data_IF_911057458272
#
_entry.id   IF_911057458272
#
_cell.length_a   1.000
_cell.length_b   1.000
_cell.length_c   1.000
_cell.angle_alpha   90.00
_cell.angle_beta   90.00
_cell.angle_gamma   90.00
#
_symmetry.space_group_name_H-M   'P 1'
#
loop_
_entity.id
_entity.type
_entity.pdbx_description
1 polymer ?
#
# COMPACT_ATOMS: atom_id res chain seq x y z
N UNK A 1 -12.45 63.58 -13.51
CA UNK A 1 -12.96 62.74 -13.77
C UNK A 1 -12.52 61.63 -13.11
N UNK A 2 -13.09 60.77 -11.96
CA UNK A 2 -12.70 59.65 -10.96
C UNK A 2 -13.57 58.56 -12.05
N UNK A 3 -12.32 57.50 -12.65
CA UNK A 3 -12.83 56.62 -12.83
C UNK A 3 -13.62 55.71 -11.06
N UNK A 4 -14.71 55.47 -11.20
CA UNK A 4 -15.23 54.57 -10.24
C UNK A 4 -14.31 52.97 -9.69
N UNK A 5 -13.72 53.06 -8.70
CA UNK A 5 -13.57 51.88 -8.34
C UNK A 5 -14.08 50.74 -8.48
N UNK A 6 -13.31 49.92 -9.72
CA UNK A 6 -13.76 48.84 -10.26
C UNK A 6 -14.13 47.71 -9.41
N UNK A 7 -15.54 47.49 -8.99
CA UNK A 7 -15.58 46.11 -8.36
C UNK A 7 -15.07 44.77 -8.58
N UNK A 8 -13.94 44.50 -8.16
CA UNK A 8 -13.52 43.14 -8.12
C UNK A 8 -14.49 42.22 -6.85
N UNK A 9 -14.69 41.07 -7.58
CA UNK A 9 -15.27 40.02 -7.63
C UNK A 9 -14.15 39.05 -6.55
N UNK A 10 -14.89 38.60 -5.53
CA UNK A 10 -14.09 37.70 -4.90
C UNK A 10 -14.34 35.97 -5.27
N UNK A 11 -13.53 35.38 -5.55
CA UNK A 11 -14.02 33.83 -5.84
C UNK A 11 -12.83 33.31 -5.03
N UNK A 12 -13.01 31.93 -4.62
CA UNK A 12 -12.79 30.71 -3.33
C UNK A 12 -12.16 29.36 -4.64
N UNK A 13 -11.42 29.01 -4.45
CA UNK A 13 -10.68 27.87 -4.90
C UNK A 13 -10.93 26.76 -4.50
N UNK A 14 -11.50 25.66 -4.60
CA UNK A 14 -11.50 24.56 -3.82
C UNK A 14 -11.22 22.87 -4.65
N UNK A 15 -10.60 21.91 -3.70
CA UNK A 15 -9.97 20.97 -4.50
C UNK A 15 -11.18 19.78 -3.93
N UNK A 16 -11.51 19.40 -4.74
CA UNK A 16 -12.06 17.61 -4.01
C UNK A 16 -11.54 16.44 -4.91
N UNK A 17 -11.26 15.53 -3.91
CA UNK A 17 -10.41 13.89 -3.91
C UNK A 17 -11.15 13.54 -5.14
N UNK A 18 -10.94 12.88 -6.20
CA UNK A 18 -12.09 11.75 -7.05
C UNK A 18 -12.46 12.43 -8.20
N UNK A 19 -13.57 11.50 -8.69
CA UNK A 19 -13.88 12.16 -10.06
C UNK A 19 -14.87 12.67 -10.17
N UNK A 20 -15.63 13.71 -10.58
CA UNK A 20 -16.87 14.25 -10.56
C UNK A 20 -18.12 13.34 -11.26
N UNK A 21 -19.23 13.20 -10.52
CA UNK A 21 -19.78 12.50 -10.50
C UNK A 21 -20.25 11.28 -9.59
N UNK A 22 -19.09 11.33 -8.96
CA UNK A 22 -18.82 10.49 -7.87
C UNK A 22 -18.85 10.89 -6.18
N UNK A 23 -19.25 10.24 -5.61
CA UNK A 23 -19.03 11.13 -4.10
C UNK A 23 -17.89 11.29 -3.46
N UNK A 24 -17.54 12.31 -3.97
CA UNK A 24 -16.10 12.68 -3.08
C UNK A 24 -16.26 13.58 -1.93
N UNK A 25 -15.73 12.93 -0.74
CA UNK A 25 -15.78 12.82 0.52
C UNK A 25 -14.86 13.40 1.06
N UNK A 26 -13.52 13.68 0.41
CA UNK A 26 -12.08 14.50 1.25
C UNK A 26 -12.25 15.50 -0.07
N UNK A 27 -12.11 16.67 0.72
CA UNK A 27 -11.59 18.15 0.19
C UNK A 27 -10.30 18.41 0.84
N UNK A 28 -9.54 18.99 -0.06
CA UNK A 28 -7.75 19.06 -0.19
C UNK A 28 -7.79 20.49 0.10
N UNK A 29 -7.32 21.01 1.45
CA UNK A 29 -6.82 21.94 2.20
C UNK A 29 -5.72 22.62 0.76
N UNK A 30 -6.60 24.07 0.09
CA UNK A 30 -6.14 25.05 -0.79
C UNK A 30 -5.49 26.64 0.30
N UNK A 31 -4.28 26.17 0.35
CA UNK A 31 -3.57 27.80 1.06
C UNK A 31 -3.99 28.85 0.41
N UNK A 32 -4.53 30.20 0.59
CA UNK A 32 -4.48 31.18 -0.21
C UNK A 32 -5.87 31.13 -1.37
N UNK A 33 -6.34 30.11 -1.08
CA UNK A 33 -8.13 29.63 -1.49
C UNK A 33 -8.26 30.97 -2.56
N UNK A 34 -8.60 31.84 -1.87
CA UNK A 34 -9.11 33.20 -1.87
C UNK A 34 -9.07 34.08 -2.99
N UNK A 35 -9.34 35.08 -4.40
CA UNK A 35 -8.67 35.69 -5.15
C UNK A 35 -9.37 36.56 -5.33
N UNK A 36 -8.74 37.86 -6.00
CA UNK A 36 -10.22 38.97 -6.47
C UNK A 36 -9.65 38.83 -8.20
N UNK A 37 -11.10 38.97 -8.54
CA UNK A 37 -10.71 38.84 -9.90
C UNK A 37 -11.72 40.04 -10.54
N UNK A 38 -11.64 40.53 -12.05
CA UNK A 38 -12.96 41.84 -12.69
C UNK A 38 -13.43 41.47 -13.29
N UNK A 39 -14.56 41.28 -13.21
CA UNK A 39 -16.20 40.97 -14.09
C UNK A 39 -15.70 41.10 -15.44
N UNK A 40 -15.58 42.37 -15.84
CA UNK A 40 -15.11 43.52 -16.85
C UNK A 40 -14.04 42.48 -17.90
N UNK A 41 -13.02 42.88 -17.05
CA UNK A 41 -11.81 42.72 -17.79
C UNK A 41 -11.17 41.09 -17.78
N UNK A 42 -11.49 40.20 -16.94
CA UNK A 42 -11.07 39.09 -16.50
C UNK A 42 -12.28 37.98 -17.23
N UNK A 43 -12.12 37.54 -18.10
CA UNK A 43 -12.53 36.19 -18.78
C UNK A 43 -11.80 34.77 -17.96
N UNK A 44 -12.52 34.06 -18.46
CA UNK A 44 -12.82 32.54 -18.11
C UNK A 44 -11.41 31.87 -17.71
N UNK A 45 -10.60 32.04 -19.51
CA UNK A 45 -8.82 31.87 -19.40
C UNK A 45 -8.25 32.45 -17.67
N UNK A 46 -8.82 33.47 -17.74
CA UNK A 46 -7.59 34.16 -16.36
C UNK A 46 -7.95 33.75 -14.96
N UNK A 47 -9.48 33.19 -14.89
CA UNK A 47 -10.00 32.84 -13.55
C UNK A 47 -9.47 31.72 -13.05
N UNK A 48 -9.46 30.69 -14.57
CA UNK A 48 -9.26 29.42 -14.56
C UNK A 48 -7.99 29.51 -14.06
N UNK A 49 -7.34 30.12 -15.05
CA UNK A 49 -5.54 30.50 -14.98
C UNK A 49 -5.34 30.52 -13.39
N UNK A 50 -5.97 31.43 -12.88
CA UNK A 50 -5.83 31.70 -11.03
C UNK A 50 -6.17 30.49 -10.16
N UNK A 51 -7.12 30.02 -10.68
CA UNK A 51 -7.50 29.03 -9.60
C UNK A 51 -6.90 27.59 -10.06
N UNK A 52 -6.02 27.31 -11.14
CA UNK A 52 -5.30 26.12 -11.54
C UNK A 52 -3.64 26.11 -10.83
N UNK A 53 -3.63 27.73 -10.76
CA UNK A 53 -2.00 27.95 -10.23
C UNK A 53 -2.13 27.37 -8.52
N UNK A 54 -3.47 28.03 -8.01
CA UNK A 54 -3.97 27.22 -6.29
C UNK A 54 -3.90 26.30 -5.86
N UNK A 55 -4.74 25.33 -7.08
CA UNK A 55 -4.90 24.49 -6.91
C UNK A 55 -3.74 23.51 -7.57
N UNK A 56 -2.53 23.23 -8.26
CA UNK A 56 -1.31 23.14 -8.26
C UNK A 56 -0.69 23.15 -6.90
N UNK A 57 -0.22 24.58 -6.57
CA UNK A 57 0.49 24.81 -4.84
C UNK A 57 -0.19 23.63 -4.20
N UNK A 58 -1.83 23.91 -4.17
CA UNK A 58 -2.25 22.95 -2.61
C UNK A 58 -1.81 21.05 -3.21
N UNK A 59 -1.81 20.93 -4.01
CA UNK A 59 -1.58 19.33 -4.60
C UNK A 59 -0.06 18.90 -4.58
N UNK A 60 0.50 20.10 -4.57
CA UNK A 60 1.99 19.81 -4.53
C UNK A 60 2.43 19.58 -3.00
N UNK A 61 1.80 20.28 -2.35
CA UNK A 61 2.14 20.38 -0.62
C UNK A 61 1.20 19.34 0.00
N UNK A 62 -0.15 18.72 -0.90
CA UNK A 62 -0.63 17.62 -0.43
C UNK A 62 0.21 16.33 -0.05
N UNK A 63 0.05 15.68 1.16
CA UNK A 63 0.80 14.38 1.39
C UNK A 63 0.70 13.18 0.45
N UNK A 64 -0.76 13.24 0.13
CA UNK A 64 -0.98 12.11 -1.06
C UNK A 64 -0.58 12.18 -2.19
N UNK A 65 0.17 11.68 -3.35
CA UNK A 65 0.43 11.72 -4.66
C UNK A 65 -0.94 11.64 -5.67
N UNK A 66 -1.39 12.82 -6.33
CA UNK A 66 -2.72 12.76 -6.74
C UNK A 66 -2.63 13.23 -8.70
N UNK A 67 -3.35 12.86 -8.94
CA UNK A 67 -2.95 13.08 -10.77
C UNK A 67 -4.28 13.54 -11.28
N UNK A 68 -4.29 14.69 -11.58
CA UNK A 68 -5.91 15.55 -12.39
C UNK A 68 -6.25 15.14 -13.91
N UNK A 69 -6.83 14.38 -14.05
CA UNK A 69 -7.38 14.24 -15.18
C UNK A 69 -8.40 14.67 -15.57
N UNK A 70 -8.98 15.13 -14.72
CA UNK A 70 -10.27 16.18 -15.28
C UNK A 70 -9.69 17.77 -15.31
N UNK A 71 -9.48 18.23 -16.17
CA UNK A 71 -8.69 20.04 -15.99
C UNK A 71 -10.30 20.90 -16.03
N UNK A 72 -11.40 20.43 -15.65
CA UNK A 72 -12.44 21.07 -15.76
C UNK A 72 -12.20 22.00 -14.45
N UNK A 73 -13.20 23.08 -14.17
CA UNK A 73 -13.60 24.12 -13.53
C UNK A 73 -15.14 24.13 -12.95
N UNK A 74 -15.82 23.79 -12.12
CA UNK A 74 -16.49 23.78 -11.92
C UNK A 74 -17.51 24.75 -10.99
N UNK A 75 -18.38 25.30 -10.90
CA UNK A 75 -18.90 26.17 -10.42
C UNK A 75 -19.79 26.08 -9.46
N UNK A 76 -20.26 26.09 -8.33
CA UNK A 76 -21.08 26.00 -7.37
C UNK A 76 -22.23 26.95 -7.63
N UNK A 77 -22.96 27.19 -7.87
CA UNK A 77 -24.03 27.71 -8.19
C UNK A 77 -24.94 28.74 -7.19
N UNK A 78 -24.61 27.93 -5.62
CA UNK A 78 -25.36 28.24 -4.39
C UNK A 78 -24.67 27.74 -3.28
N UNK A 79 -24.38 28.44 -2.42
CA UNK A 79 -24.09 27.41 -0.98
C UNK A 79 -24.23 26.14 -0.73
N UNK A 80 -26.03 25.89 -1.11
CA UNK A 80 -26.09 24.55 -0.38
C UNK A 80 -26.44 23.73 -1.83
N UNK A 81 -25.54 24.12 -2.84
CA UNK A 81 -26.19 23.52 -4.15
C UNK A 81 -25.24 22.19 -4.20
N UNK A 82 -26.55 21.11 -4.44
CA UNK A 82 -25.63 19.40 -4.74
C UNK A 82 -24.58 19.44 -5.83
N UNK A 83 -24.26 18.66 -5.93
CA UNK A 83 -23.35 18.33 -6.65
C UNK A 83 -23.64 18.24 -7.90
N UNK A 84 -24.65 17.25 -7.97
CA UNK A 84 -25.16 17.34 -9.67
C UNK A 84 -25.86 18.60 -10.05
N UNK A 85 -25.85 19.96 -9.41
CA UNK A 85 -26.03 21.40 -9.90
C UNK A 85 -24.98 22.28 -10.20
N UNK A 86 -23.82 21.06 -10.18
CA UNK A 86 -22.27 22.10 -10.00
C UNK A 86 -22.30 21.83 -11.91
N UNK A 87 -22.11 22.74 -12.32
CA UNK A 87 -21.83 23.14 -13.80
C UNK A 87 -20.27 23.31 -14.39
N UNK A 88 -20.01 22.53 -15.58
CA UNK A 88 -18.37 23.14 -15.52
C UNK A 88 -18.23 24.20 -16.54
N UNK A 89 -17.76 24.97 -16.15
CA UNK A 89 -17.23 26.73 -16.72
C UNK A 89 -16.66 26.91 -18.33
N UNK A 90 -17.33 27.47 -18.82
CA UNK A 90 -16.10 27.23 -20.08
C UNK A 90 -16.28 28.68 -20.39
N UNK A 91 -15.83 29.38 -21.84
CA UNK A 91 -15.93 30.97 -22.08
C UNK A 91 -17.23 31.21 -22.69
N UNK A 92 -17.68 30.19 -23.55
CA UNK A 92 -19.60 30.65 -23.39
C UNK A 92 -20.43 30.71 -22.59
N UNK A 93 -20.09 29.97 -21.24
CA UNK A 93 -21.22 29.55 -20.37
C UNK A 93 -20.84 30.99 -19.36
N UNK A 94 -19.47 31.25 -19.17
CA UNK A 94 -19.19 32.47 -17.95
C UNK A 94 -19.82 33.15 -16.85
N UNK A 95 -20.25 34.73 -18.20
CA UNK A 95 -21.20 35.54 -17.63
C UNK A 95 -22.22 34.70 -17.71
N UNK A 96 -22.84 34.03 -18.13
CA UNK A 96 -24.71 33.48 -18.00
C UNK A 96 -23.97 33.04 -16.27
N UNK A 97 -22.91 32.24 -15.63
CA UNK A 97 -23.01 31.40 -14.57
C UNK A 97 -23.16 32.17 -13.67
N UNK A 98 -21.98 32.76 -13.65
CA UNK A 98 -21.74 34.32 -12.91
C UNK A 98 -23.12 35.26 -12.43
N UNK A 99 -23.67 35.78 -13.55
CA UNK A 99 -25.23 36.18 -13.33
C UNK A 99 -26.03 35.43 -12.37
N UNK A 100 -26.35 34.03 -13.03
CA UNK A 100 -27.09 33.27 -11.96
C UNK A 100 -26.71 33.16 -11.01
N UNK A 101 -25.35 33.24 -10.26
CA UNK A 101 -25.14 32.92 -9.22
C UNK A 101 -25.12 34.14 -7.91
N UNK A 102 -25.07 35.03 -8.91
CA UNK A 102 -25.07 36.29 -7.90
C UNK A 102 -26.31 36.71 -7.66
N UNK A 103 -27.49 35.85 -8.56
CA UNK A 103 -29.06 35.99 -8.36
C UNK A 103 -28.83 35.19 -7.52
N UNK A 104 -28.79 34.26 -7.27
CA UNK A 104 -28.65 33.61 -5.92
C UNK A 104 -28.55 33.46 -5.25
N UNK A 105 -27.21 34.70 -4.67
CA UNK A 105 -27.05 35.16 -3.61
C UNK A 105 -27.79 35.93 -3.00
N UNK A 106 -27.94 37.01 -3.88
CA UNK A 106 -29.21 38.13 -3.61
C UNK A 106 -30.67 37.79 -3.28
N UNK A 107 -31.01 35.95 -3.27
CA UNK A 107 -31.92 35.66 -2.96
C UNK A 107 -31.81 34.96 -1.43
N UNK A 108 -30.62 35.19 -1.08
CA UNK A 108 -30.65 34.35 0.07
C UNK A 108 -30.95 35.41 1.18
N UNK A 109 -31.99 35.40 1.96
CA UNK A 109 -32.34 36.39 3.07
C UNK A 109 -31.45 36.12 4.40
N UNK A 110 -30.64 35.56 4.44
CA UNK A 110 -30.36 34.68 6.27
C UNK A 110 -28.75 34.87 5.94
N UNK A 111 -28.40 35.76 4.97
CA UNK A 111 -26.45 35.29 5.24
C UNK A 111 -26.34 37.20 4.71
N UNK A 112 -25.42 37.66 5.47
CA UNK A 112 -24.81 38.73 5.42
C UNK A 112 -23.61 39.10 4.90
N UNK A 113 -22.96 37.77 4.95
CA UNK A 113 -21.42 37.69 4.58
C UNK A 113 -21.37 38.44 2.54
N UNK A 114 -20.56 38.64 2.25
CA UNK A 114 -20.02 39.08 0.97
C UNK A 114 -20.31 38.24 -0.23
N UNK A 115 -20.18 38.65 -1.19
CA UNK A 115 -20.34 37.64 -2.51
C UNK A 115 -19.26 36.94 -2.90
N UNK A 116 -19.28 35.69 -2.82
CA UNK A 116 -18.49 35.12 -3.19
C UNK A 116 -18.70 33.79 -4.01
N UNK A 117 -17.70 33.87 -5.16
CA UNK A 117 -17.87 32.77 -6.49
C UNK A 117 -17.24 31.62 -5.83
N UNK A 118 -17.87 30.34 -5.70
CA UNK A 118 -17.10 29.20 -5.20
C UNK A 118 -16.84 28.30 -6.36
N UNK A 119 -15.79 27.99 -6.50
CA UNK A 119 -15.22 27.46 -8.07
C UNK A 119 -14.05 26.10 -7.89
N UNK A 120 -14.58 25.01 -8.20
CA UNK A 120 -14.06 23.28 -7.69
C UNK A 120 -13.47 22.91 -8.82
N UNK A 121 -12.26 22.21 -8.41
CA UNK A 121 -11.53 21.20 -9.12
C UNK A 121 -11.30 19.90 -8.89
N UNK A 122 -11.28 18.82 -9.60
CA UNK A 122 -11.09 17.33 -9.03
C UNK A 122 -9.82 16.83 -9.23
N UNK A 123 -9.51 16.24 -8.79
CA UNK A 123 -7.87 15.70 -8.84
C UNK A 123 -8.28 13.86 -7.96
N UNK A 124 -8.22 13.06 -8.96
CA UNK A 124 -7.93 11.83 -8.48
C UNK A 124 -6.94 11.38 -7.49
N UNK A 125 -6.83 10.25 -6.67
CA UNK A 125 -5.68 10.03 -6.07
C UNK A 125 -5.04 9.34 -7.10
N UNK A 126 -3.28 9.06 -6.87
CA UNK A 126 -2.62 8.51 -7.82
C UNK A 126 -2.86 7.21 -7.30
N UNK A 127 -3.31 5.93 -7.77
CA UNK A 127 -3.53 4.49 -7.81
C UNK A 127 -2.72 4.12 -7.44
N UNK A 128 -1.99 3.98 -6.26
CA UNK A 128 -1.01 3.08 -5.01
C UNK A 128 -1.41 1.87 -6.00
N UNK A 129 -0.82 1.18 -6.64
CA UNK A 129 -0.94 0.11 -6.72
C UNK A 129 -0.73 -1.17 -5.22
N UNK A 130 -2.13 -1.39 -5.16
CA UNK A 130 -1.93 -1.76 -3.62
C UNK A 130 -1.51 -3.31 -3.95
N UNK A 131 -0.84 -3.67 -2.67
CA UNK A 131 -0.37 -5.35 -2.88
C UNK A 131 -1.24 -5.50 -3.09
N UNK A 132 -1.44 -6.66 -4.33
CA UNK A 132 -2.24 -7.89 -4.86
C UNK A 132 -2.62 -8.97 -3.62
N UNK A 133 -3.75 -9.59 -3.95
CA UNK A 133 -3.34 -10.58 -3.06
C UNK A 133 -2.89 -11.68 -3.89
N UNK A 134 -1.74 -12.52 -3.15
CA UNK A 134 -1.01 -13.44 -3.62
C UNK A 134 -2.49 -15.12 -3.70
N UNK A 135 -2.92 -14.83 -5.10
CA UNK A 135 -4.00 -15.88 -4.91
C UNK A 135 -3.72 -16.92 -5.68
N UNK A 136 -3.87 -18.16 -5.34
CA UNK A 136 -3.65 -19.46 -6.09
C UNK A 136 -3.20 -19.27 -7.76
N UNK A 137 -3.45 -18.86 -8.29
CA UNK A 137 -3.04 -18.50 -9.77
C UNK A 137 -2.01 -17.62 -10.24
N UNK A 138 -2.22 -16.71 -9.21
CA UNK A 138 -1.14 -15.63 -9.62
C UNK A 138 0.25 -15.93 -8.60
N UNK A 139 0.38 -17.32 -8.17
CA UNK A 139 1.49 -17.66 -7.36
C UNK A 139 1.94 -18.40 -8.33
N UNK A 140 1.11 -19.49 -8.71
CA UNK A 140 1.75 -20.64 -9.84
C UNK A 140 2.13 -19.49 -11.21
N UNK A 141 1.42 -18.45 -11.73
CA UNK A 141 2.39 -17.50 -13.00
C UNK A 141 3.75 -16.91 -12.06
N UNK A 142 3.54 -16.47 -11.10
CA UNK A 142 4.74 -15.90 -10.48
C UNK A 142 6.04 -16.89 -10.47
N UNK A 143 5.20 -18.11 -10.50
CA UNK A 143 6.20 -19.43 -10.45
C UNK A 143 7.39 -19.69 -11.30
N UNK A 144 6.38 -19.74 -12.51
CA UNK A 144 6.41 -20.29 -13.75
C UNK A 144 7.52 -18.64 -14.41
N UNK A 145 7.03 -17.69 -14.11
CA UNK A 145 7.82 -16.45 -14.50
C UNK A 145 9.63 -16.33 -13.59
N UNK A 146 9.53 -16.82 -12.51
CA UNK A 146 10.86 -17.18 -11.46
C UNK A 146 11.49 -18.15 -12.18
N UNK A 147 10.90 -19.37 -12.38
CA UNK A 147 11.26 -20.56 -12.60
C UNK A 147 12.10 -20.33 -14.25
N UNK A 148 11.77 -19.63 -15.24
CA UNK A 148 12.00 -18.98 -16.25
C UNK A 148 13.49 -18.24 -16.14
N UNK A 149 13.39 -17.27 -14.78
CA UNK A 149 14.46 -16.47 -14.56
C UNK A 149 15.42 -17.28 -13.93
N UNK A 150 15.56 -17.93 -13.06
CA UNK A 150 16.43 -19.03 -12.82
C UNK A 150 17.07 -19.68 -14.45
N UNK A 151 16.07 -20.49 -14.49
CA UNK A 151 16.62 -21.03 -16.21
C UNK A 151 17.70 -20.30 -17.19
N UNK A 152 17.44 -18.75 -17.51
CA UNK A 152 18.22 -18.09 -17.68
C UNK A 152 19.29 -17.36 -17.19
N UNK A 153 19.85 -17.37 -15.66
CA UNK A 153 20.83 -17.21 -14.92
C UNK A 153 21.05 -18.24 -13.69
N UNK A 154 21.72 -18.94 -14.70
CA UNK A 154 22.81 -20.43 -13.89
C UNK A 154 23.41 -19.96 -12.61
N UNK A 155 23.53 -18.83 -12.45
CA UNK A 155 24.02 -17.90 -10.71
C UNK A 155 23.55 -18.18 -9.53
N UNK A 156 21.55 -18.37 -10.06
CA UNK A 156 21.25 -17.90 -8.99
C UNK A 156 20.47 -19.35 -8.50
N UNK A 157 21.39 -19.88 -7.31
CA UNK A 157 20.69 -20.85 -6.69
C UNK A 157 19.37 -20.40 -5.51
N UNK A 158 18.34 -20.98 -5.41
CA UNK A 158 17.33 -20.61 -4.40
C UNK A 158 16.43 -21.75 -4.09
N UNK A 159 16.57 -22.63 -3.13
CA UNK A 159 15.86 -23.87 -2.62
C UNK A 159 14.83 -23.35 -2.34
N UNK A 160 13.78 -24.22 -2.16
CA UNK A 160 12.18 -24.54 -1.99
C UNK A 160 11.37 -23.54 -1.07
N UNK A 161 12.01 -23.24 0.07
CA UNK A 161 11.47 -22.20 1.01
C UNK A 161 11.56 -21.05 0.74
N UNK A 162 12.85 -20.73 0.09
CA UNK A 162 13.11 -18.90 -0.24
C UNK A 162 12.64 -19.32 -1.68
N UNK A 163 12.53 -19.84 -2.40
CA UNK A 163 11.44 -19.96 -3.82
C UNK A 163 9.83 -19.61 -3.41
N UNK A 164 9.47 -20.61 -2.79
CA UNK A 164 7.72 -20.31 -2.08
C UNK A 164 7.85 -18.86 -1.74
N UNK A 165 8.32 -18.42 -1.06
CA UNK A 165 8.43 -16.84 -0.31
C UNK A 165 8.39 -15.59 -1.56
N UNK A 166 9.74 -15.96 -2.74
CA UNK A 166 9.57 -15.01 -3.85
C UNK A 166 8.46 -15.68 -4.40
N UNK A 167 7.95 -16.44 -5.01
CA UNK A 167 7.23 -16.26 -5.95
C UNK A 167 5.63 -15.84 -4.95
N UNK A 168 5.52 -15.81 -3.90
CA UNK A 168 4.63 -15.08 -3.11
C UNK A 168 4.71 -13.77 -2.75
N UNK A 169 5.60 -12.96 -2.89
CA UNK A 169 6.49 -11.91 -3.07
C UNK A 169 5.98 -11.37 -4.17
N UNK A 170 6.56 -12.11 -5.49
CA UNK A 170 6.14 -11.66 -6.55
C UNK A 170 4.42 -11.64 -7.12
N UNK A 171 3.59 -12.58 -6.93
CA UNK A 171 2.34 -12.88 -7.23
C UNK A 171 1.63 -11.55 -6.41
N UNK A 172 2.45 -10.51 -5.66
CA UNK A 172 1.71 -9.35 -4.85
C UNK A 172 2.41 -7.92 -5.98
N UNK A 173 3.17 -8.38 -7.10
CA UNK A 173 3.37 -7.38 -7.70
C UNK A 173 2.51 -6.94 -8.86
N UNK A 174 2.55 -5.71 -9.34
CA UNK A 174 1.78 -5.40 -10.29
C UNK A 174 2.43 -5.92 -11.67
N UNK A 175 1.51 -6.44 -12.90
CA UNK A 175 1.91 -7.75 -13.89
C UNK A 175 3.05 -6.92 -14.56
N UNK A 176 3.33 -5.94 -14.68
CA UNK A 176 4.35 -5.30 -15.26
C UNK A 176 5.61 -5.27 -14.86
N UNK A 177 5.60 -6.11 -13.57
CA UNK A 177 7.22 -5.71 -12.70
C UNK A 177 7.82 -6.83 -13.17
N UNK A 178 9.23 -6.32 -13.35
CA UNK A 178 10.02 -7.30 -13.61
C UNK A 178 10.50 -8.36 -12.63
N UNK A 179 10.83 -9.42 -12.86
CA UNK A 179 11.28 -10.45 -11.26
C UNK A 179 12.60 -10.07 -11.15
N UNK A 180 13.08 -9.55 -10.11
CA UNK A 180 14.07 -9.66 -9.55
C UNK A 180 14.62 -10.46 -8.01
N UNK A 181 15.69 -10.86 -7.69
CA UNK A 181 15.84 -11.67 -6.28
C UNK A 181 15.22 -10.83 -5.07
N UNK A 182 14.38 -11.00 -4.24
CA UNK A 182 13.96 -10.13 -2.87
C UNK A 182 15.41 -10.57 -1.99
N UNK A 183 15.61 -9.18 -1.76
CA UNK A 183 16.70 -9.11 -0.59
C UNK A 183 16.29 -8.60 0.81
N UNK A 184 15.18 -9.07 1.08
CA UNK A 184 14.58 -9.00 1.99
C UNK A 184 15.42 -9.86 3.12
N UNK A 185 15.15 -9.18 4.43
CA UNK A 185 15.53 -10.31 5.62
C UNK A 185 15.11 -11.10 5.64
N UNK A 186 13.70 -11.44 5.36
CA UNK A 186 13.00 -12.80 5.70
C UNK A 186 13.23 -13.44 4.35
N UNK A 187 13.76 -13.25 3.08
CA UNK A 187 14.51 -14.07 2.18
C UNK A 187 15.49 -14.53 2.11
N UNK A 188 16.68 -13.50 2.98
CA UNK A 188 17.75 -14.29 3.54
C UNK A 188 17.55 -15.07 4.47
N UNK A 189 16.76 -15.16 5.12
CA UNK A 189 16.38 -16.29 6.67
C UNK A 189 16.14 -17.56 6.05
N UNK A 190 14.93 -17.67 4.67
CA UNK A 190 14.67 -18.32 4.16
C UNK A 190 15.86 -19.35 2.87
N UNK A 191 16.52 -18.48 2.43
CA UNK A 191 17.57 -19.07 1.92
C UNK A 191 18.57 -19.66 2.73
N UNK A 192 19.05 -19.49 3.76
CA UNK A 192 19.84 -19.71 4.96
C UNK A 192 19.08 -21.26 5.22
N UNK A 193 17.79 -21.22 5.36
CA UNK A 193 17.16 -22.51 6.01
C UNK A 193 17.52 -23.50 4.94
N UNK A 194 16.84 -23.58 3.45
CA UNK A 194 17.19 -24.26 2.16
C UNK A 194 18.89 -24.90 2.35
N UNK A 195 19.75 -23.34 3.20
CA UNK A 195 21.29 -23.97 2.69
C UNK A 195 21.25 -25.19 3.94
N UNK A 196 20.96 -25.03 5.17
CA UNK A 196 20.67 -25.89 6.40
C UNK A 196 20.18 -26.91 6.02
N UNK A 197 19.08 -26.89 5.03
CA UNK A 197 18.30 -28.78 4.59
C UNK A 197 19.14 -29.26 3.78
N UNK A 198 19.79 -28.15 2.89
CA UNK A 198 20.41 -29.50 2.03
C UNK A 198 22.28 -29.93 2.34
N UNK A 199 22.48 -29.14 3.36
CA UNK A 199 24.14 -29.45 4.28
C UNK A 199 23.32 -31.05 4.59
N UNK A 200 24.10 -32.31 3.90
CA UNK A 200 23.92 -33.70 4.71
C UNK A 200 24.43 -33.93 6.28
N UNK A 201 22.92 -34.14 6.78
CA UNK A 201 23.45 -33.92 8.38
C UNK A 201 24.40 -34.97 8.90
N UNK A 202 25.75 -34.36 9.14
CA UNK A 202 27.01 -34.88 9.19
C UNK A 202 26.01 -35.64 10.24
N UNK A 203 26.21 -37.21 10.53
CA UNK A 203 25.59 -38.16 11.12
C UNK A 203 25.86 -38.16 12.53
N UNK A 204 25.05 -37.14 12.75
CA UNK A 204 24.36 -37.46 14.42
C UNK A 204 23.66 -38.59 14.65
N UNK A 205 24.50 -39.41 14.61
CA UNK A 205 23.33 -40.49 15.38
C UNK A 205 22.02 -40.75 14.49
N UNK A 206 22.31 -41.58 13.74
CA UNK A 206 21.17 -43.01 13.36
C UNK A 206 20.71 -42.80 15.09
N UNK A 207 19.44 -42.96 15.48
CA UNK A 207 19.31 -43.68 16.87
C UNK A 207 20.05 -44.78 16.84
N UNK A 208 20.72 -44.98 17.81
CA UNK A 208 21.97 -45.83 17.84
C UNK A 208 21.13 -47.01 19.26
N UNK A 209 20.57 -47.41 18.62
CA UNK A 209 20.14 -48.36 20.26
C UNK A 209 20.67 -48.58 21.13
N UNK A 210 22.56 -48.53 21.01
CA UNK A 210 23.18 -48.69 22.43
C UNK A 210 23.95 -47.27 22.08
N UNK A 211 24.54 -46.82 23.08
CA UNK A 211 25.38 -46.02 22.91
C UNK A 211 26.81 -45.94 23.90
N UNK A 212 27.85 -45.55 23.91
CA UNK A 212 28.71 -45.74 24.59
C UNK A 212 29.05 -44.89 25.50
N UNK A 213 28.90 -44.61 26.82
CA UNK A 213 29.32 -44.08 28.03
C UNK A 213 30.63 -44.32 28.27
N UNK A 214 31.10 -42.99 28.55
CA UNK A 214 32.50 -43.41 29.69
C UNK A 214 32.71 -43.15 31.12
N UNK A 215 32.85 -43.61 31.96
CA UNK A 215 31.90 -43.74 33.83
C UNK A 215 33.75 -43.97 34.03
N UNK A 216 33.34 -43.53 35.26
CA UNK A 216 35.14 -43.24 36.55
C UNK A 216 33.90 -43.65 37.87
N UNK A 217 34.61 -44.83 38.29
CA UNK A 217 33.95 -44.99 39.58
C UNK A 217 34.93 -44.85 40.86
N UNK A 218 34.98 -44.04 41.74
CA UNK A 218 35.87 -44.04 42.85
C UNK A 218 37.27 -43.82 42.32
N UNK A 219 37.53 -42.83 41.58
CA UNK A 219 38.98 -42.55 40.91
C UNK A 219 39.83 -43.62 40.02
N UNK A 220 38.96 -44.79 39.45
CA UNK A 220 39.43 -45.67 38.74
C UNK A 220 39.99 -45.12 37.58
N UNK A 221 40.65 -45.62 36.45
CA UNK A 221 40.85 -45.29 34.53
C UNK A 221 39.07 -45.99 34.76
N UNK A 222 39.38 -44.63 33.16
CA UNK A 222 38.11 -44.32 32.35
C UNK A 222 37.28 -45.71 31.92
N UNK A 223 36.09 -46.19 32.01
CA UNK A 223 35.45 -47.38 31.98
C UNK A 223 34.75 -47.02 30.34
N UNK A 224 34.51 -47.92 29.16
CA UNK A 224 33.87 -47.55 28.22
C UNK A 224 33.04 -48.98 28.80
N UNK A 225 31.58 -48.11 29.11
CA UNK A 225 29.90 -49.27 29.15
C UNK A 225 29.49 -48.93 27.77
N UNK A 226 28.80 -49.80 26.91
CA UNK A 226 27.85 -49.90 25.78
C UNK A 226 26.65 -50.34 26.74
N UNK A 227 25.51 -48.84 26.35
CA UNK A 227 24.91 -49.12 27.18
C UNK A 227 23.40 -48.82 26.31
N UNK A 228 21.42 -48.74 26.56
CA UNK A 228 20.72 -49.23 25.57
C UNK A 228 20.67 -47.54 26.01
N UNK A 229 20.55 -46.26 24.81
CA UNK A 229 19.91 -45.51 24.86
C UNK A 229 18.69 -45.07 25.46
N UNK A 230 17.63 -45.96 24.93
CA UNK A 230 15.79 -45.78 25.55
C UNK A 230 15.79 -46.01 27.13
N UNK A 231 16.17 -47.00 27.32
CA UNK A 231 16.18 -47.48 28.58
C UNK A 231 17.18 -46.74 29.78
N UNK A 232 18.39 -46.23 29.48
CA UNK A 232 18.84 -44.81 30.32
C UNK A 232 18.08 -44.02 30.24
N UNK A 233 17.82 -43.52 29.21
CA UNK A 233 16.17 -41.98 28.93
C UNK A 233 15.30 -42.45 29.86
N UNK A 234 14.90 -43.60 30.05
CA UNK A 234 13.60 -44.00 30.66
C UNK A 234 13.94 -43.98 32.11
N UNK A 235 14.89 -44.55 32.68
CA UNK A 235 15.89 -44.69 33.83
C UNK A 235 15.74 -43.26 34.59
N UNK A 236 16.49 -42.48 33.76
CA UNK A 236 16.79 -40.78 34.02
C UNK A 236 15.38 -40.37 33.81
N UNK A 237 14.63 -40.18 33.51
CA UNK A 237 13.18 -39.62 32.80
C UNK A 237 13.63 -39.11 32.14
N UNK A 238 14.12 -38.74 31.04
CA UNK A 238 14.90 -38.05 30.04
C UNK A 238 14.02 -37.91 28.67
N UNK A 239 13.72 -36.64 28.24
CA UNK A 239 12.61 -37.32 27.15
C UNK A 239 13.58 -37.73 25.66
N UNK A 240 12.94 -38.66 25.12
CA UNK A 240 12.85 -39.34 23.86
C UNK A 240 13.99 -38.49 22.65
N UNK A 241 14.03 -37.25 22.80
CA UNK A 241 14.31 -36.45 21.70
C UNK A 241 15.38 -35.41 22.41
N UNK A 242 16.72 -35.41 21.58
CA UNK A 242 17.99 -34.54 21.64
C UNK A 242 17.55 -33.04 23.04
N UNK A 243 18.17 -33.03 24.15
CA UNK A 243 17.92 -32.01 24.69
C UNK A 243 18.87 -30.96 24.27
N UNK A 244 19.87 -31.19 23.57
CA UNK A 244 20.49 -29.85 22.75
C UNK A 244 19.48 -29.37 21.51
N UNK A 245 18.75 -28.33 22.46
CA UNK A 245 18.11 -27.29 21.53
C UNK A 245 19.09 -26.66 20.48
N UNK A 246 19.02 -27.48 19.47
CA UNK A 246 19.19 -26.47 17.97
C UNK A 246 17.57 -26.10 17.81
N UNK A 247 17.34 -24.86 17.78
CA UNK A 247 16.18 -23.91 17.80
C UNK A 247 15.24 -24.37 16.23
N UNK A 248 14.77 -25.62 16.61
CA UNK A 248 14.28 -26.20 15.48
C UNK A 248 13.15 -27.09 16.50
N UNK A 249 11.74 -27.16 16.22
CA UNK A 249 10.42 -27.88 15.81
C UNK A 249 9.24 -26.89 15.81
N UNK A 250 9.40 -26.51 14.19
CA UNK A 250 7.93 -25.82 14.18
C UNK A 250 7.64 -27.25 13.08
N UNK A 251 7.30 -27.96 13.63
CA UNK A 251 6.39 -29.64 12.70
C UNK A 251 5.01 -28.61 12.56
N UNK A 252 4.74 -28.48 11.71
CA UNK A 252 3.54 -28.14 10.57
C UNK A 252 2.36 -29.78 11.24
N UNK A 253 1.52 -29.60 11.77
CA UNK A 253 0.26 -30.61 12.25
C UNK A 253 -0.26 -30.76 10.86
N UNK A 254 -0.25 -31.89 9.81
CA UNK A 254 -1.48 -32.07 9.17
C UNK A 254 -2.62 -32.49 9.49
N UNK A 255 -3.84 -32.10 9.48
CA UNK A 255 -5.01 -33.02 9.89
C UNK A 255 -5.18 -32.23 10.64
N UNK A 256 -6.09 -31.16 10.78
CA UNK A 256 -7.14 -30.54 11.52
C UNK A 256 -8.41 -29.85 11.13
N UNK A 257 -9.21 -30.70 10.13
CA UNK A 257 -10.73 -30.40 9.46
C UNK A 257 -11.21 -29.29 11.05
N UNK A 258 -11.10 -27.78 10.88
CA UNK A 258 -12.11 -27.25 11.62
C UNK A 258 -13.58 -27.33 11.27
N UNK A 259 -14.22 -27.82 10.96
CA UNK A 259 -15.71 -27.74 10.79
C UNK A 259 -16.25 -26.21 11.98
N UNK A 260 -16.78 -25.12 11.69
CA UNK A 260 -17.51 -24.02 12.00
C UNK A 260 -19.23 -24.28 11.95
N UNK A 261 -19.44 -24.65 13.45
CA UNK A 261 -20.62 -24.39 13.74
C UNK A 261 -21.13 -23.09 14.22
N UNK A 262 -21.82 -22.27 13.95
CA UNK A 262 -22.59 -20.72 14.52
C UNK A 262 -22.54 -20.77 15.63
#
# INVERSE_FOLDING_TARGET
>A
MNKPLMEKTRACAAVKEGDFGHTSRTSVPVENADFDFDEEQDGFEQVYALADERVKLALANYSTKTTRSDKKLYLKPSQHAKQAQFVALTSENWHEMLAKARANYHKQKTFDGPFVVHVLMYAAKEARQGIRRATPARIAEATEVIDSYMAERAEVRVGDIARTHWAISQARQPDDASVSITESAKFRQMHHLDAMSTSPQEDRGADSVFGTLTVRLNGSRDMKLTVNVSELRTLLELPNYSLIVCYRTFSRPQNLLWTWKT
#
